data_IF_020445672842
#
_entry.id   IF_020445672842
#
_cell.length_a   1.000
_cell.length_b   1.000
_cell.length_c   1.000
_cell.angle_alpha   90.00
_cell.angle_beta   90.00
_cell.angle_gamma   90.00
#
_symmetry.space_group_name_H-M   'P 1'
#
loop_
_entity.id
_entity.type
_entity.pdbx_description
1 polymer ?
#
# COMPACT_ATOMS: atom_id res chain seq x y z
N UNK A 1 -10.11 10.33 -3.50
CA UNK A 1 -10.31 9.93 -5.05
C UNK A 1 -10.86 11.29 -5.54
N UNK A 2 -9.78 10.46 -7.40
CA UNK A 2 -10.44 12.17 -8.04
C UNK A 2 -11.56 11.82 -8.64
N UNK A 3 -11.93 12.90 -10.17
CA UNK A 3 -12.86 12.70 -10.54
C UNK A 3 -12.74 10.92 -11.69
N UNK A 4 -12.05 10.46 -12.27
CA UNK A 4 -11.64 9.60 -13.07
C UNK A 4 -11.27 8.75 -12.12
N UNK A 5 -11.26 8.28 -10.83
CA UNK A 5 -10.58 7.25 -10.20
C UNK A 5 -11.89 5.95 -10.31
N UNK A 6 -12.02 4.90 -11.01
CA UNK A 6 -12.70 3.40 -11.13
C UNK A 6 -11.82 2.66 -10.05
N UNK A 7 -12.89 2.10 -9.17
CA UNK A 7 -12.57 0.61 -8.25
C UNK A 7 -13.32 -0.45 -8.92
N UNK A 8 -12.71 -1.24 -9.90
CA UNK A 8 -12.87 -2.75 -9.97
C UNK A 8 -13.52 -3.28 -9.20
N UNK A 9 -14.79 -3.70 -9.62
CA UNK A 9 -15.81 -4.77 -9.08
C UNK A 9 -15.08 -6.02 -8.37
N UNK A 10 -15.39 -6.12 -6.83
CA UNK A 10 -14.97 -7.30 -6.13
C UNK A 10 -13.62 -6.86 -5.67
N UNK A 11 -13.40 -5.53 -5.40
CA UNK A 11 -11.92 -5.02 -5.17
C UNK A 11 -12.06 -4.55 -3.19
N UNK A 12 -10.99 -5.12 -2.72
CA UNK A 12 -10.89 -4.72 -1.34
C UNK A 12 -10.12 -3.50 -1.25
N UNK A 13 -10.27 -2.45 -0.81
CA UNK A 13 -9.23 -1.61 -0.21
C UNK A 13 -8.96 -1.24 1.09
N UNK A 14 -7.84 -1.64 1.59
CA UNK A 14 -7.91 -1.32 3.07
C UNK A 14 -8.05 -0.02 3.93
N UNK A 15 -8.30 -0.15 4.80
CA UNK A 15 -9.08 1.21 5.60
C UNK A 15 -7.41 2.41 5.71
N UNK A 16 -7.61 4.04 5.48
CA UNK A 16 -6.46 4.55 5.57
C UNK A 16 -5.48 4.51 4.42
N UNK A 17 -5.68 3.82 3.31
CA UNK A 17 -5.09 3.79 1.56
C UNK A 17 -5.50 5.05 0.78
N UNK A 18 -4.65 5.23 0.08
CA UNK A 18 -5.05 6.84 -0.72
C UNK A 18 -4.66 6.06 -2.06
N UNK A 19 -5.94 6.16 -3.66
CA UNK A 19 -5.75 5.72 -4.44
C UNK A 19 -5.08 6.80 -5.43
N UNK A 20 -4.29 6.47 -6.13
CA UNK A 20 -3.02 7.46 -7.25
C UNK A 20 -3.74 7.34 -8.49
N UNK A 21 -4.50 6.11 -8.58
CA UNK A 21 -4.64 5.31 -10.28
C UNK A 21 -6.25 4.57 -9.47
N UNK A 22 -7.19 4.14 -10.66
CA UNK A 22 -7.72 3.06 -10.57
C UNK A 22 -6.90 1.69 -10.51
N UNK A 23 -7.76 0.97 -10.08
CA UNK A 23 -7.94 -0.50 -9.65
C UNK A 23 -8.86 -1.08 -10.46
N UNK A 24 -8.14 -2.14 -10.86
CA UNK A 24 -8.81 -3.40 -11.75
C UNK A 24 -9.99 -4.10 -10.65
N UNK A 25 -10.78 -4.88 -11.09
CA UNK A 25 -12.04 -5.76 -10.72
C UNK A 25 -10.61 -7.59 -9.61
N UNK A 26 -11.27 -7.23 -8.94
CA UNK A 26 -11.15 -8.30 -7.96
C UNK A 26 -9.29 -8.28 -7.24
N UNK A 27 -8.66 -6.94 -7.18
CA UNK A 27 -7.51 -6.34 -5.90
C UNK A 27 -7.99 -6.13 -4.84
N UNK A 28 -6.48 -6.61 -4.40
CA UNK A 28 -6.75 -6.63 -2.87
C UNK A 28 -5.62 -5.01 -2.54
N UNK A 29 -5.66 -4.01 -2.11
CA UNK A 29 -4.96 -3.01 -1.71
C UNK A 29 -5.01 -2.90 -0.24
N UNK A 30 -4.08 -3.13 0.65
CA UNK A 30 -3.73 -2.73 2.01
C UNK A 30 -2.59 -2.14 2.35
N UNK A 31 -2.59 -1.28 3.06
CA UNK A 31 -0.95 -1.10 4.16
C UNK A 31 -0.69 -1.72 4.86
N UNK A 32 0.57 -2.68 4.00
CA UNK A 32 1.25 -3.36 4.86
C UNK A 32 2.58 -2.27 5.62
N UNK A 33 2.25 -2.45 7.20
CA UNK A 33 3.46 -1.75 7.71
C UNK A 33 4.71 -2.75 7.30
N UNK A 34 5.47 -1.96 6.56
CA UNK A 34 7.08 -2.92 6.31
C UNK A 34 7.44 -3.03 7.42
N UNK A 35 7.89 -4.50 7.67
CA UNK A 35 8.97 -4.72 8.32
C UNK A 35 9.97 -3.83 9.12
N UNK A 36 9.92 -3.91 10.57
CA UNK A 36 10.68 -2.91 11.19
C UNK A 36 12.32 -3.83 10.67
N UNK A 37 13.10 -3.18 10.10
CA UNK A 37 14.04 -3.76 10.15
C UNK A 37 14.52 -2.99 10.65
N UNK A 38 15.35 -3.56 12.34
CA UNK A 38 15.74 -3.08 13.27
C UNK A 38 17.52 -2.94 12.35
N UNK A 39 17.90 -1.98 12.39
CA UNK A 39 19.23 -1.59 12.12
C UNK A 39 19.78 -1.63 13.84
N UNK A 40 20.38 -2.71 13.60
CA UNK A 40 21.26 -2.53 15.12
C UNK A 40 22.27 -1.86 15.15
N UNK A 41 22.40 -0.77 16.77
CA UNK A 41 23.47 0.06 16.74
C UNK A 41 24.50 -0.73 16.35
N UNK A 42 25.73 -0.32 15.12
CA UNK A 42 27.55 -0.90 15.29
C UNK A 42 27.49 -1.88 13.80
N UNK A 43 26.32 -1.64 12.81
CA UNK A 43 26.71 -2.92 11.59
C UNK A 43 27.03 -1.78 10.49
N UNK A 44 27.68 -0.43 10.72
CA UNK A 44 28.51 1.02 9.98
C UNK A 44 30.11 0.23 9.40
N UNK A 45 30.52 0.20 8.35
CA UNK A 45 31.97 -0.10 7.89
C UNK A 45 32.91 1.14 8.90
N UNK A 46 34.24 0.46 9.56
CA UNK A 46 34.92 0.75 10.16
C UNK A 46 36.18 1.83 8.97
#
# INVERSE_FOLDING_TARGET
>A
LGGETVVGRGSIIGGNVWLLRSVPPHSRLYYAPGTVVEERPGDGPD
#
